data_IF_334613367069
#
_entry.id   IF_334613367069
#
_cell.length_a   1.000
_cell.length_b   1.000
_cell.length_c   1.000
_cell.angle_alpha   90.00
_cell.angle_beta   90.00
_cell.angle_gamma   90.00
#
_symmetry.space_group_name_H-M   'P 1'
#
loop_
_entity.id
_entity.type
_entity.pdbx_description
1 polymer ?
#
# COMPACT_ATOMS: atom_id res chain seq x y z
N UNK A 1 17.68 1.27 -6.54
CA UNK A 1 18.31 1.28 -5.35
C UNK A 1 17.54 -0.06 -4.56
N UNK A 2 18.21 -0.27 -3.70
CA UNK A 2 17.98 -1.87 -2.65
C UNK A 2 16.63 -1.99 -2.16
N UNK A 3 16.28 -0.64 -1.86
CA UNK A 3 15.25 -0.59 -1.20
C UNK A 3 13.98 -0.62 -1.97
N UNK A 4 13.30 0.10 -3.23
CA UNK A 4 13.11 -0.62 -4.29
C UNK A 4 12.65 -1.87 -4.44
N UNK A 5 13.70 -2.83 -4.61
CA UNK A 5 13.41 -3.94 -4.82
C UNK A 5 13.15 -5.19 -3.81
N UNK A 6 13.32 -4.78 -2.49
CA UNK A 6 12.87 -5.28 -1.39
C UNK A 6 11.18 -4.58 -0.94
N UNK A 7 10.84 -3.40 -0.94
CA UNK A 7 9.35 -3.09 -1.20
C UNK A 7 8.77 -3.82 -2.19
N UNK A 8 9.11 -3.65 -3.68
CA UNK A 8 8.38 -4.67 -4.85
C UNK A 8 8.14 -5.60 -4.30
N UNK A 9 8.88 -6.45 -3.54
CA UNK A 9 8.86 -7.79 -3.09
C UNK A 9 7.66 -8.00 -2.33
N UNK A 10 7.88 -7.04 -1.09
CA UNK A 10 7.03 -7.24 0.14
C UNK A 10 5.19 -6.45 -0.95
N UNK A 11 5.35 -6.22 -1.49
CA UNK A 11 4.38 -6.12 -2.43
C UNK A 11 3.66 -7.23 -2.93
N UNK A 12 4.89 -7.86 -3.74
CA UNK A 12 4.35 -9.23 -4.54
C UNK A 12 3.85 -9.86 -3.44
N UNK A 13 4.48 -10.55 -2.24
CA UNK A 13 4.20 -11.32 -1.26
C UNK A 13 2.63 -11.42 -1.30
N UNK A 14 2.41 -10.03 -0.56
CA UNK A 14 1.11 -9.58 -0.12
C UNK A 14 0.18 -10.22 -0.98
N UNK A 15 0.05 -9.61 -2.67
CA UNK A 15 -0.61 -9.99 -3.77
C UNK A 15 -0.96 -11.48 -4.06
N UNK A 16 0.31 -12.13 -3.97
CA UNK A 16 0.55 -14.04 -4.00
C UNK A 16 -0.95 -14.46 -2.85
N UNK A 17 -0.42 -13.80 -1.98
CA UNK A 17 -1.01 -14.43 0.21
C UNK A 17 -2.60 -13.97 -0.79
N UNK A 18 -3.23 -13.05 -0.80
CA UNK A 18 -4.31 -12.17 -0.76
C UNK A 18 -5.22 -13.53 -2.15
N UNK A 19 -4.55 -13.25 -3.31
CA UNK A 19 -4.49 -14.21 -4.36
C UNK A 19 -4.91 -15.60 -3.96
N UNK A 20 -4.14 -16.21 -3.42
CA UNK A 20 -3.92 -17.92 -3.10
C UNK A 20 -5.07 -18.18 -2.02
N UNK A 21 -5.30 -17.24 -1.44
CA UNK A 21 -6.24 -17.49 0.02
C UNK A 21 -7.65 -17.12 -0.78
N UNK A 22 -8.03 -16.45 -1.75
CA UNK A 22 -9.23 -15.69 -2.27
C UNK A 22 -9.69 -14.79 -1.54
N UNK A 23 -8.40 -13.87 -1.01
CA UNK A 23 -9.36 -12.63 -0.13
C UNK A 23 -9.62 -11.65 -1.58
N UNK A 24 -10.84 -10.80 -1.27
CA UNK A 24 -11.00 -9.59 -2.04
C UNK A 24 -10.24 -8.91 -1.74
N UNK A 25 -9.77 -7.67 -2.20
CA UNK A 25 -8.67 -6.12 -1.93
C UNK A 25 -9.02 -5.56 -3.32
N UNK A 26 -8.58 -4.23 -2.63
CA UNK A 26 -8.21 -3.18 -3.53
C UNK A 26 -6.63 -2.65 -3.76
N UNK A 27 -6.49 -2.08 -4.97
CA UNK A 27 -5.13 -1.40 -5.11
C UNK A 27 -5.64 -0.12 -5.31
N UNK A 28 -4.97 0.54 -4.71
CA UNK A 28 -4.06 2.13 -4.67
C UNK A 28 -3.39 2.59 -5.46
N UNK A 29 -3.23 3.10 -6.80
CA UNK A 29 -2.14 2.95 -7.54
C UNK A 29 -1.96 4.38 -8.49
N UNK A 30 -0.37 5.02 -8.57
CA UNK A 30 -0.07 6.18 -9.63
C UNK A 30 -0.45 5.70 -10.79
N UNK A 31 -1.45 6.47 -11.54
CA UNK A 31 -1.98 6.30 -12.78
C UNK A 31 -1.11 6.37 -13.51
N UNK A 32 0.12 6.95 -13.86
CA UNK A 32 1.36 6.93 -14.53
C UNK A 32 1.58 5.52 -14.74
N UNK A 33 1.72 4.60 -14.19
CA UNK A 33 2.16 3.43 -13.65
C UNK A 33 0.97 2.10 -14.11
N UNK A 34 -0.01 2.80 -14.93
CA UNK A 34 -1.13 1.54 -15.51
C UNK A 34 -1.12 2.13 -16.81
N UNK A 35 -1.20 1.06 -16.98
CA UNK A 35 -1.39 0.61 -19.01
C UNK A 35 -3.13 0.10 -19.03
N UNK A 36 -3.37 0.33 -20.27
CA UNK A 36 -4.77 0.33 -20.50
C UNK A 36 -4.99 -0.59 -22.02
N UNK A 37 -5.21 -1.65 -21.90
CA UNK A 37 -5.34 -2.67 -23.35
C UNK A 37 -6.89 -3.42 -23.46
N UNK A 38 -7.79 -2.32 -24.64
CA UNK A 38 -7.55 -1.61 -25.43
C UNK A 38 -7.62 0.02 -24.70
N UNK A 39 -6.50 0.99 -24.91
CA UNK A 39 -6.07 2.40 -24.35
C UNK A 39 -7.63 2.86 -24.67
N UNK A 40 -8.10 3.63 -23.74
CA UNK A 40 -9.45 4.44 -23.10
C UNK A 40 -9.53 5.97 -23.73
N UNK A 41 -10.61 6.15 -24.46
CA UNK A 41 -11.18 7.33 -24.56
C UNK A 41 -9.69 8.49 -23.58
N UNK A 42 -9.91 9.29 -24.18
CA UNK A 42 -8.98 10.55 -23.83
C UNK A 42 -9.87 11.29 -22.57
N UNK A 43 -11.19 11.83 -22.82
CA UNK A 43 -12.18 12.34 -21.79
C UNK A 43 -12.67 11.06 -20.56
N UNK A 44 -12.18 10.29 -20.74
CA UNK A 44 -11.74 9.07 -19.36
C UNK A 44 -11.02 9.62 -18.54
N UNK A 45 -9.94 9.34 -19.63
CA UNK A 45 -8.56 9.58 -19.20
C UNK A 45 -8.08 10.34 -17.81
N UNK A 46 -9.02 11.85 -18.93
CA UNK A 46 -8.69 13.28 -17.83
C UNK A 46 -9.32 13.17 -16.83
N UNK A 47 -10.84 12.27 -16.80
CA UNK A 47 -11.63 12.32 -15.53
C UNK A 47 -10.38 11.32 -14.34
N UNK A 48 -9.89 10.85 -14.43
CA UNK A 48 -8.66 10.05 -13.72
C UNK A 48 -7.70 10.78 -12.77
N UNK A 49 -7.94 11.12 -11.53
CA UNK A 49 -6.92 11.96 -10.72
C UNK A 49 -5.62 11.17 -10.91
N UNK A 50 -4.55 11.68 -10.33
CA UNK A 50 -3.19 10.78 -10.70
C UNK A 50 -2.56 9.63 -9.70
N UNK A 51 -4.03 9.48 -9.12
CA UNK A 51 -3.86 8.23 -8.16
C UNK A 51 -5.22 7.39 -8.68
N UNK A 52 -5.60 6.33 -8.85
CA UNK A 52 -6.93 5.42 -9.10
C UNK A 52 -7.10 4.24 -8.09
N UNK A 53 -8.25 4.21 -7.55
CA UNK A 53 -8.25 3.06 -6.94
C UNK A 53 -9.23 2.14 -7.67
N UNK A 54 -8.40 0.39 -8.00
CA UNK A 54 -8.93 -0.55 -8.54
C UNK A 54 -9.60 -1.58 -7.11
N UNK A 55 -11.01 -2.07 -7.34
CA UNK A 55 -11.74 -2.99 -6.44
C UNK A 55 -11.23 -4.64 -7.14
N UNK A 56 -10.36 -5.35 -6.95
CA UNK A 56 -10.19 -6.75 -7.23
C UNK A 56 -10.73 -7.48 -6.29
N UNK A 57 -11.97 -7.63 -6.94
CA UNK A 57 -13.60 -8.98 -6.44
C UNK A 57 -14.31 -9.13 -7.98
N UNK A 58 -14.86 -10.15 -7.87
CA UNK A 58 -15.30 -11.00 -9.01
C UNK A 58 -14.35 -11.30 -9.98
N UNK A 59 -15.23 -10.92 -11.27
CA UNK A 59 -14.51 -11.25 -12.51
C UNK A 59 -13.27 -10.25 -12.78
N UNK A 60 -13.21 -9.61 -12.05
CA UNK A 60 -11.77 -8.71 -12.01
C UNK A 60 -11.00 -9.45 -11.43
N UNK A 61 -11.17 -9.99 -10.06
CA UNK A 61 -10.50 -10.79 -9.25
C UNK A 61 -9.81 -12.08 -10.08
N UNK A 62 -11.03 -12.68 -10.57
CA UNK A 62 -10.75 -14.24 -11.21
C UNK A 62 -9.39 -14.12 -12.14
N UNK A 63 -9.94 -12.62 -13.09
CA UNK A 63 -8.75 -12.38 -14.27
C UNK A 63 -7.48 -11.97 -13.89
N UNK A 64 -6.83 -11.52 -12.65
CA UNK A 64 -5.77 -11.61 -11.78
C UNK A 64 -4.98 -12.27 -12.41
N UNK A 65 -3.68 -11.81 -13.19
CA UNK A 65 -2.52 -12.17 -13.30
C UNK A 65 -1.38 -11.79 -12.43
N UNK A 66 -0.59 -12.82 -11.98
CA UNK A 66 0.39 -11.39 -11.35
C UNK A 66 1.35 -12.31 -11.53
N UNK A 67 2.60 -10.86 -12.45
CA UNK A 67 3.84 -11.38 -12.65
C UNK A 67 4.70 -10.95 -12.21
N UNK A 68 6.39 -11.24 -12.27
CA UNK A 68 7.29 -10.57 -11.13
C UNK A 68 7.25 -9.01 -11.26
N UNK A 69 6.89 -8.25 -11.75
CA UNK A 69 6.89 -6.74 -11.82
C UNK A 69 5.95 -5.79 -12.16
N UNK A 70 4.73 -6.60 -12.36
CA UNK A 70 3.31 -6.45 -13.05
C UNK A 70 2.15 -6.80 -12.32
N UNK A 71 1.03 -6.71 -12.22
CA UNK A 71 -0.18 -7.65 -12.41
C UNK A 71 -0.88 -7.22 -13.40
N UNK A 72 -1.96 -7.64 -14.07
CA UNK A 72 -2.87 -7.28 -14.82
C UNK A 72 -4.42 -8.08 -14.55
N UNK A 73 -5.33 -7.10 -14.86
CA UNK A 73 -6.75 -7.96 -14.56
C UNK A 73 -7.66 -7.32 -15.81
N UNK A 74 -8.88 -7.83 -16.10
CA UNK A 74 -10.09 -7.26 -16.58
C UNK A 74 -10.98 -6.47 -15.97
N UNK A 75 -11.17 -5.31 -16.16
CA UNK A 75 -12.06 -4.19 -15.85
C UNK A 75 -12.92 -3.84 -16.61
N UNK A 76 -14.24 -3.49 -16.14
CA UNK A 76 -15.34 -2.64 -17.23
C UNK A 76 -15.30 -1.30 -16.74
N UNK A 77 -14.90 -0.38 -17.48
CA UNK A 77 -15.55 1.44 -17.06
C UNK A 77 -16.48 2.01 -17.52
N UNK A 78 -17.49 2.19 -16.76
CA UNK A 78 -18.47 2.70 -17.02
C UNK A 78 -19.20 1.62 -17.77
N UNK A 79 -20.01 2.73 -19.09
CA UNK A 79 -21.52 1.64 -19.45
C UNK A 79 -21.20 0.25 -20.32
N UNK A 80 -20.08 0.28 -21.25
CA UNK A 80 -20.02 -0.64 -22.37
C UNK A 80 -18.18 -0.88 -22.61
N UNK A 81 -17.31 -0.30 -21.35
CA UNK A 81 -16.04 -0.46 -21.91
C UNK A 81 -15.26 -1.04 -21.06
N UNK A 82 -14.82 -2.52 -21.88
CA UNK A 82 -13.88 -3.45 -20.89
C UNK A 82 -12.37 -3.13 -21.80
N UNK A 83 -11.45 -3.28 -20.62
CA UNK A 83 -10.25 -3.23 -21.16
C UNK A 83 -9.35 -4.19 -19.89
N UNK A 84 -7.81 -4.56 -20.80
CA UNK A 84 -7.18 -5.48 -19.40
C UNK A 84 -6.64 -4.30 -19.04
N UNK A 85 -6.39 -3.99 -17.48
CA UNK A 85 -5.71 -2.41 -17.37
C UNK A 85 -4.26 -3.71 -16.10
N UNK A 86 -3.10 -3.19 -16.86
CA UNK A 86 -1.80 -3.33 -16.18
C UNK A 86 -1.18 -2.24 -15.09
N UNK A 87 -0.84 -3.01 -14.11
CA UNK A 87 -0.48 -2.11 -13.04
C UNK A 87 1.40 -2.31 -12.30
N UNK A 88 1.87 -1.85 -13.11
CA UNK A 88 3.61 -2.28 -12.52
C UNK A 88 3.93 -1.65 -11.04
N UNK A 89 4.35 -3.02 -10.78
CA UNK A 89 4.25 -2.96 -9.15
C UNK A 89 5.03 -2.02 -8.19
N UNK A 90 5.61 -0.78 -8.76
CA UNK A 90 6.29 0.24 -8.66
C UNK A 90 4.71 1.14 -8.27
N UNK A 91 4.31 1.19 -9.15
CA UNK A 91 3.29 2.14 -8.88
C UNK A 91 2.06 1.86 -8.23
N UNK A 92 2.25 0.49 -7.17
CA UNK A 92 1.00 -0.05 -6.27
C UNK A 92 1.59 1.11 -5.18
N UNK A 93 0.72 1.93 -4.82
CA UNK A 93 0.79 2.72 -3.08
C UNK A 93 0.59 1.98 -2.13
N UNK A 94 -1.16 1.39 -2.42
CA UNK A 94 -1.50 0.58 -1.27
C UNK A 94 -2.26 -0.39 -1.98
N UNK A 95 -2.01 -1.61 -1.04
CA UNK A 95 -3.47 -2.49 -1.00
C UNK A 95 -3.89 -3.22 0.20
N UNK A 96 -5.23 -2.48 -0.06
CA UNK A 96 -5.86 -2.50 1.43
C UNK A 96 -7.12 -3.48 1.11
N UNK A 97 -7.63 -4.44 2.16
CA UNK A 97 -8.63 -4.80 2.03
C UNK A 97 -10.00 -4.53 3.31
N UNK A 98 -11.04 -5.57 3.45
CA UNK A 98 -12.21 -4.69 4.45
C UNK A 98 -11.90 -5.93 5.39
N UNK A 99 -12.24 -5.35 6.34
CA UNK A 99 -12.15 -6.62 8.03
C UNK A 99 -13.87 -6.54 7.78
N UNK A 100 -14.05 -7.36 8.86
CA UNK A 100 -15.06 -8.18 9.45
C UNK A 100 -15.94 -7.79 9.46
N UNK A 101 -15.66 -6.12 9.88
CA UNK A 101 -16.84 -5.07 9.94
C UNK A 101 -16.81 -4.15 8.85
N UNK A 102 -16.39 -4.41 7.57
CA UNK A 102 -16.46 -3.40 6.55
C UNK A 102 -15.12 -2.46 6.54
N UNK A 103 -14.76 -2.12 7.44
CA UNK A 103 -13.74 -1.34 7.29
C UNK A 103 -12.27 -1.74 7.17
N UNK A 104 -12.04 0.06 5.82
CA UNK A 104 -10.75 -0.62 5.61
C UNK A 104 -9.60 -0.59 6.21
N UNK A 105 -8.65 -1.74 5.94
CA UNK A 105 -7.25 -1.86 6.26
C UNK A 105 -6.39 -1.82 5.40
N UNK A 106 -5.11 -1.18 5.28
CA UNK A 106 -4.11 -1.14 4.87
C UNK A 106 -3.39 -2.45 5.41
N UNK A 107 -3.11 -3.15 4.12
CA UNK A 107 -2.12 -4.27 4.18
C UNK A 107 -0.41 -4.36 3.91
N UNK A 108 -0.15 -3.49 3.01
CA UNK A 108 0.93 -2.31 2.25
C UNK A 108 0.53 -1.32 1.74
N UNK A 109 1.77 -0.37 2.46
CA UNK A 109 1.83 0.89 1.74
C UNK A 109 3.42 0.85 1.37
N UNK A 110 3.26 1.77 0.40
CA UNK A 110 4.80 2.14 -0.49
C UNK A 110 5.06 3.44 0.12
N UNK A 111 5.78 3.49 0.73
CA UNK A 111 6.37 5.13 1.30
C UNK A 111 7.64 5.63 0.00
N UNK A 112 7.57 6.59 -0.41
CA UNK A 112 8.68 7.26 -1.24
C UNK A 112 10.37 7.34 -0.23
N UNK A 113 11.07 6.49 -0.66
CA UNK A 113 12.46 6.37 -0.01
C UNK A 113 13.29 7.97 0.81
N UNK A 114 12.55 9.00 -0.40
CA UNK A 114 13.49 9.94 0.14
C UNK A 114 12.65 10.71 1.41
N UNK A 115 11.59 9.97 1.90
CA UNK A 115 10.24 10.59 2.99
C UNK A 115 11.29 9.60 4.42
N UNK A 116 11.64 8.50 4.10
CA UNK A 116 12.14 7.54 5.04
C UNK A 116 13.66 8.16 5.47
N UNK A 117 14.38 7.95 4.18
CA UNK A 117 15.40 8.22 4.38
C UNK A 117 15.96 9.58 4.50
N UNK A 118 15.95 10.70 5.32
CA UNK A 118 16.05 11.54 5.55
C UNK A 118 17.03 11.57 6.59
N UNK A 119 18.10 12.08 6.18
CA UNK A 119 19.79 12.18 7.55
C UNK A 119 18.95 12.83 8.76
N UNK A 120 18.67 11.76 9.55
CA UNK A 120 18.16 11.90 11.08
C UNK A 120 19.46 12.77 11.60
N UNK A 121 18.43 14.05 12.22
CA UNK A 121 19.02 15.49 13.25
C UNK A 121 18.70 14.24 14.59
N UNK A 122 19.61 15.00 15.58
CA UNK A 122 19.48 14.35 16.77
C UNK A 122 18.51 14.52 17.41
N UNK A 123 17.36 15.77 17.44
CA UNK A 123 15.95 15.94 17.70
C UNK A 123 15.64 14.72 17.73
N UNK A 124 15.04 14.02 16.90
CA UNK A 124 14.02 12.77 17.05
C UNK A 124 14.23 11.59 17.97
N UNK A 125 15.29 11.51 18.09
CA UNK A 125 15.62 10.39 19.12
C UNK A 125 15.34 11.02 20.37
N UNK A 126 15.59 12.14 20.51
CA UNK A 126 15.08 12.87 22.08
C UNK A 126 13.50 12.93 22.49
N UNK A 127 12.75 13.44 21.24
CA UNK A 127 11.42 13.20 21.45
C UNK A 127 10.74 12.27 22.19
N UNK A 128 11.31 11.32 21.50
CA UNK A 128 10.54 9.55 22.43
C UNK A 128 11.32 9.55 23.69
N UNK A 129 12.62 9.56 24.37
CA UNK A 129 12.64 9.25 25.54
C UNK A 129 12.12 10.94 26.30
N UNK A 130 11.63 11.79 25.97
CA UNK A 130 11.38 13.04 26.82
C UNK A 130 9.86 12.32 26.98
N UNK A 131 8.83 12.06 26.07
CA UNK A 131 7.57 11.55 26.15
C UNK A 131 7.60 10.51 26.68
N UNK A 132 8.28 9.34 26.56
CA UNK A 132 8.44 8.37 27.77
C UNK A 132 8.67 8.71 29.29
N UNK A 133 9.79 9.72 29.24
CA UNK A 133 9.71 10.27 30.83
C UNK A 133 9.11 11.47 31.36
N UNK A 134 8.19 12.09 30.62
CA UNK A 134 6.48 12.58 30.66
C UNK A 134 5.67 12.29 31.29
N UNK A 135 5.44 11.00 30.98
CA UNK A 135 4.19 10.38 31.42
C UNK A 135 4.85 9.88 33.34
N UNK A 136 4.01 10.31 34.19
CA UNK A 136 4.22 10.32 35.66
C UNK A 136 4.05 8.42 35.80
N UNK A 137 3.08 7.69 35.23
CA UNK A 137 3.75 6.50 35.28
C UNK A 137 4.61 5.84 35.06
N UNK A 138 5.44 6.28 33.98
CA UNK A 138 6.92 5.90 33.50
C UNK A 138 7.87 6.27 34.77
N UNK A 139 7.74 7.19 35.41
CA UNK A 139 8.29 7.63 36.50
C UNK A 139 8.17 6.97 37.97
N UNK A 140 7.27 6.53 38.06
CA UNK A 140 6.56 5.81 39.59
C UNK A 140 7.64 4.42 39.20
N UNK A 141 7.48 3.38 37.68
CA UNK A 141 8.10 2.80 37.37
C UNK A 141 9.77 2.41 37.57
N UNK A 142 10.27 3.95 37.11
CA UNK A 142 11.61 3.71 37.18
C UNK A 142 12.29 4.24 38.51
N UNK A 143 11.52 4.51 39.71
CA UNK A 143 11.70 5.04 40.84
C UNK A 143 11.14 3.79 41.70
N UNK A 144 11.22 2.60 41.38
CA UNK A 144 10.76 0.96 41.84
C UNK A 144 12.15 0.29 41.42
N UNK A 145 12.14 0.32 40.71
CA UNK A 145 13.34 -0.09 40.00
C UNK A 145 14.77 0.34 40.11
N UNK A 146 15.05 1.03 40.65
CA UNK A 146 16.36 2.06 41.32
C UNK A 146 16.09 2.13 42.64
N UNK A 147 15.13 1.05 43.68
CA UNK A 147 14.92 0.54 44.87
C UNK A 147 15.64 -0.68 45.71
N UNK A 148 16.07 -1.63 44.51
CA UNK A 148 16.47 -2.99 44.95
C UNK A 148 18.08 -3.10 45.16
N UNK A 149 18.54 -1.81 45.09
CA UNK A 149 19.83 -1.86 45.57
C UNK A 149 20.57 -1.72 47.14
#
# INVERSE_FOLDING_TARGET
MRYNAMVNQHCLDNLHFLHTNRVNFSVFCDLSKVRFEPLLPRELLEGFGHFVLFVLAGYTFESLKIYHQEISFEAGLGDDIETTVSIALEGIVQIIIKDKNDANVVLFNRSDPKNIFVDSNEAQIQDSKDAFLADPRNKEILQTLQGDE
#
